data_IF_720993841567
#
_entry.id   IF_720993841567
#
_cell.length_a   1.000
_cell.length_b   1.000
_cell.length_c   1.000
_cell.angle_alpha   90.00
_cell.angle_beta   90.00
_cell.angle_gamma   90.00
#
_symmetry.space_group_name_H-M   'P 1'
#
loop_
_entity.id
_entity.type
_entity.pdbx_description
1 polymer ?
#
# COMPACT_ATOMS: atom_id res chain seq x y z
N UNK A 1 -4.81 -14.78 9.15
CA UNK A 1 -4.59 -16.03 9.24
C UNK A 1 -3.87 -15.95 7.29
N UNK A 2 -2.92 -16.52 7.37
CA UNK A 2 -2.03 -16.93 6.13
C UNK A 2 -2.35 -18.01 5.35
N UNK A 3 -2.46 -18.08 3.99
CA UNK A 3 -2.44 -18.91 3.12
C UNK A 3 -1.92 -19.10 1.96
N UNK A 4 -1.43 -20.45 1.99
CA UNK A 4 -0.31 -20.03 0.61
C UNK A 4 -0.80 -20.91 -0.51
N UNK A 5 -0.86 -20.85 -1.88
CA UNK A 5 -1.57 -21.27 -2.92
C UNK A 5 -0.72 -21.46 -3.85
N UNK A 6 -0.27 -22.76 -4.83
CA UNK A 6 0.44 -22.76 -6.08
C UNK A 6 -0.26 -22.99 -6.84
N UNK A 7 -0.43 -21.90 -8.10
CA UNK A 7 -0.99 -22.26 -9.35
C UNK A 7 0.05 -22.92 -9.92
N UNK A 8 -0.18 -24.56 -10.32
CA UNK A 8 0.28 -24.96 -11.80
C UNK A 8 0.13 -24.88 -13.04
N UNK A 9 1.24 -25.59 -13.36
CA UNK A 9 1.25 -25.21 -14.80
C UNK A 9 0.79 -24.15 -15.43
N UNK A 10 1.18 -22.81 -15.37
CA UNK A 10 0.70 -21.50 -15.32
C UNK A 10 0.59 -20.97 -16.95
N UNK A 11 1.09 -21.43 -17.86
CA UNK A 11 1.27 -21.66 -19.50
C UNK A 11 0.05 -22.23 -19.69
N UNK A 12 -0.32 -23.44 -19.03
CA UNK A 12 -1.44 -23.72 -19.67
C UNK A 12 -3.15 -22.68 -19.72
N UNK A 13 -2.64 -22.78 -18.04
CA UNK A 13 -4.19 -21.74 -17.54
C UNK A 13 -3.94 -20.37 -18.48
N UNK A 14 -2.54 -19.80 -19.08
CA UNK A 14 -2.75 -18.70 -19.03
C UNK A 14 -3.21 -18.50 -20.99
N UNK A 15 -3.41 -19.62 -21.19
CA UNK A 15 -4.16 -20.10 -23.12
C UNK A 15 -5.52 -20.32 -23.08
N UNK A 16 -6.29 -20.46 -21.94
CA UNK A 16 -7.67 -20.89 -22.05
C UNK A 16 -8.57 -19.90 -21.75
N UNK A 17 -9.62 -19.47 -22.48
CA UNK A 17 -10.55 -18.50 -22.31
C UNK A 17 -10.65 -17.88 -21.69
N UNK A 18 -10.87 -16.45 -21.22
CA UNK A 18 -11.03 -15.50 -20.07
C UNK A 18 -12.30 -16.50 -19.53
N UNK A 19 -12.46 -15.58 -18.32
CA UNK A 19 -13.29 -16.72 -17.23
C UNK A 19 -13.10 -17.69 -17.04
N UNK A 20 -12.55 -18.18 -16.92
CA UNK A 20 -11.66 -19.89 -16.50
C UNK A 20 -11.00 -19.45 -15.71
N UNK A 21 -11.49 -20.27 -14.35
CA UNK A 21 -10.82 -20.18 -12.98
C UNK A 21 -10.31 -21.48 -13.05
N UNK A 22 -9.20 -21.58 -11.64
CA UNK A 22 -8.49 -22.29 -11.10
C UNK A 22 -9.04 -21.92 -9.99
N UNK A 23 -9.63 -23.00 -9.08
CA UNK A 23 -10.84 -22.94 -7.89
C UNK A 23 -9.27 -24.26 -6.60
N UNK A 24 -8.94 -23.58 -6.07
CA UNK A 24 -8.83 -24.15 -4.72
C UNK A 24 -9.26 -24.67 -3.99
N UNK A 25 -9.09 -25.55 -2.95
CA UNK A 25 -9.76 -26.16 -2.45
C UNK A 25 -10.22 -25.65 -0.88
N UNK A 26 -11.51 -25.67 -0.40
CA UNK A 26 -12.07 -24.49 0.50
C UNK A 26 -11.08 -24.55 1.50
N UNK A 27 -11.13 -23.55 2.59
CA UNK A 27 -10.66 -23.36 3.86
C UNK A 27 -11.27 -22.54 4.68
N UNK A 28 -11.23 -22.59 6.20
CA UNK A 28 -12.20 -22.26 7.11
C UNK A 28 -11.98 -20.92 7.08
N UNK A 29 -12.47 -19.92 7.03
CA UNK A 29 -12.14 -18.42 7.88
C UNK A 29 -13.30 -18.15 8.54
N UNK A 30 -12.89 -17.54 9.41
CA UNK A 30 -14.46 -16.96 10.70
C UNK A 30 -14.97 -17.73 10.53
N UNK A 31 -14.98 -19.31 10.84
CA UNK A 31 -16.01 -20.19 10.67
C UNK A 31 -16.98 -20.41 9.45
N UNK A 32 -16.68 -20.02 8.52
CA UNK A 32 -17.13 -20.19 7.00
C UNK A 32 -15.42 -20.44 6.28
N UNK A 33 -16.70 -21.81 5.24
CA UNK A 33 -15.41 -21.61 3.93
C UNK A 33 -15.57 -20.94 2.73
N UNK A 34 -14.36 -20.87 2.54
CA UNK A 34 -14.24 -19.85 1.49
C UNK A 34 -12.90 -20.45 0.47
N UNK A 35 -12.83 -20.03 -0.70
CA UNK A 35 -12.01 -20.54 -1.64
C UNK A 35 -11.10 -19.91 -2.40
N UNK A 36 -10.17 -20.28 -2.99
CA UNK A 36 -9.50 -18.80 -3.79
C UNK A 36 -9.30 -19.03 -5.35
N UNK A 37 -10.35 -18.37 -6.01
CA UNK A 37 -10.18 -18.77 -7.15
C UNK A 37 -9.32 -17.64 -7.81
N UNK A 38 -8.61 -17.73 -9.08
CA UNK A 38 -6.99 -17.71 -9.52
C UNK A 38 -7.87 -17.45 -11.40
N UNK A 39 -7.59 -16.78 -11.89
CA UNK A 39 -8.51 -16.68 -13.30
C UNK A 39 -6.98 -16.46 -14.02
N UNK A 40 -5.83 -16.60 -14.22
CA UNK A 40 -4.34 -16.67 -15.20
C UNK A 40 -5.04 -15.70 -16.41
N UNK A 41 -6.00 -16.23 -17.54
CA UNK A 41 -6.32 -15.59 -18.50
C UNK A 41 -7.46 -14.63 -18.47
N UNK A 42 -7.66 -13.40 -16.98
CA UNK A 42 -8.60 -12.93 -17.25
C UNK A 42 -10.25 -13.31 -16.19
N UNK A 43 -10.54 -12.33 -15.74
CA UNK A 43 -11.52 -12.60 -14.93
C UNK A 43 -13.09 -12.60 -15.88
N UNK A 44 -12.93 -11.49 -16.89
CA UNK A 44 -13.73 -11.43 -18.07
C UNK A 44 -12.86 -10.77 -19.30
N UNK A 45 -13.54 -10.91 -20.45
CA UNK A 45 -12.78 -10.23 -21.40
C UNK A 45 -12.41 -8.78 -21.75
N UNK A 46 -12.50 -8.23 -20.89
CA UNK A 46 -11.67 -6.61 -20.58
C UNK A 46 -10.59 -6.98 -19.90
N UNK A 47 -10.60 -8.00 -19.21
CA UNK A 47 -9.12 -8.27 -17.98
C UNK A 47 -8.63 -9.22 -18.47
N UNK A 48 -8.42 -9.51 -20.08
CA UNK A 48 -8.26 -11.01 -20.43
C UNK A 48 -6.63 -11.17 -20.21
N UNK A 49 -5.93 -9.91 -20.39
CA UNK A 49 -4.20 -9.92 -20.26
C UNK A 49 -3.86 -9.76 -18.56
N UNK A 50 -4.65 -9.96 -18.18
CA UNK A 50 -4.67 -9.81 -16.01
C UNK A 50 -4.82 -11.22 -15.67
N UNK A 51 -4.19 -11.91 -14.48
CA UNK A 51 -4.50 -12.21 -14.00
C UNK A 51 -5.16 -11.88 -12.67
N UNK A 52 -6.43 -12.44 -12.87
CA UNK A 52 -7.37 -12.10 -11.63
C UNK A 52 -7.47 -13.04 -10.03
N UNK A 53 -7.60 -12.52 -9.20
CA UNK A 53 -7.83 -13.60 -7.52
C UNK A 53 -8.67 -13.05 -7.05
N UNK A 54 -9.36 -13.98 -6.39
CA UNK A 54 -10.65 -13.17 -5.67
C UNK A 54 -10.09 -14.53 -4.35
N UNK A 55 -11.06 -13.90 -3.06
CA UNK A 55 -11.25 -14.95 -1.62
C UNK A 55 -12.75 -15.13 -2.14
N UNK A 56 -13.31 -16.29 -2.04
CA UNK A 56 -14.88 -16.49 -2.37
C UNK A 56 -15.14 -17.32 -1.37
N UNK A 57 -16.44 -16.61 -0.68
CA UNK A 57 -17.20 -17.31 0.19
C UNK A 57 -17.77 -18.74 -0.58
N UNK A 58 -17.85 -20.07 0.05
CA UNK A 58 -18.58 -21.05 -0.64
C UNK A 58 -19.93 -20.64 0.00
N UNK A 59 -20.67 -20.88 -1.18
CA UNK A 59 -21.90 -20.34 -0.92
C UNK A 59 -22.67 -22.06 -0.37
N UNK A 60 -22.99 -21.78 0.97
CA UNK A 60 -23.64 -23.27 1.47
C UNK A 60 -25.35 -22.92 1.70
N UNK A 61 -26.21 -23.09 1.10
CA UNK A 61 -27.56 -23.46 1.56
C UNK A 61 -28.25 -22.89 2.54
N UNK A 62 -27.21 -23.63 3.70
CA UNK A 62 -27.81 -23.21 5.08
C UNK A 62 -27.09 -22.26 5.86
N UNK A 63 -26.04 -21.74 5.29
CA UNK A 63 -25.15 -20.30 6.13
C UNK A 63 -25.87 -19.13 6.34
N UNK A 64 -27.14 -18.93 6.66
CA UNK A 64 -28.37 -17.44 6.89
C UNK A 64 -27.50 -16.62 7.56
N UNK A 65 -26.45 -16.74 8.30
CA UNK A 65 -25.91 -16.37 9.80
C UNK A 65 -24.50 -15.08 9.42
N UNK A 66 -23.94 -15.36 8.53
CA UNK A 66 -22.90 -14.57 7.97
C UNK A 66 -23.30 -13.63 6.64
N UNK A 67 -24.29 -14.04 5.81
CA UNK A 67 -24.58 -13.51 4.82
C UNK A 67 -25.74 -12.23 4.81
N UNK A 68 -25.03 -11.43 6.35
CA UNK A 68 -25.75 -9.76 5.74
C UNK A 68 -24.70 -9.02 5.25
N UNK A 69 -25.17 -7.76 4.75
CA UNK A 69 -23.63 -7.04 4.29
C UNK A 69 -22.81 -6.53 5.29
N UNK A 70 -23.15 -7.01 6.66
CA UNK A 70 -21.97 -6.77 7.93
C UNK A 70 -20.96 -8.03 8.19
N UNK A 71 -21.31 -8.96 7.85
CA UNK A 71 -20.42 -9.69 7.89
C UNK A 71 -18.93 -9.69 7.04
N UNK A 72 -19.16 -9.74 6.10
CA UNK A 72 -18.49 -9.24 4.99
C UNK A 72 -17.46 -8.05 4.75
N UNK A 73 -18.10 -6.98 5.53
CA UNK A 73 -17.31 -6.18 5.76
C UNK A 73 -16.15 -6.11 6.22
N UNK A 74 -16.05 -6.65 7.71
CA UNK A 74 -14.94 -7.36 8.42
C UNK A 74 -14.10 -7.59 8.11
N UNK A 75 -13.90 -8.50 7.28
CA UNK A 75 -12.93 -9.20 6.65
C UNK A 75 -12.20 -8.19 5.54
N UNK A 76 -10.81 -8.32 5.42
CA UNK A 76 -9.88 -7.40 5.12
C UNK A 76 -8.76 -8.81 4.19
N UNK A 77 -8.38 -8.32 2.91
CA UNK A 77 -7.47 -9.56 2.30
C UNK A 77 -6.29 -8.99 1.83
N UNK A 78 -5.53 -9.25 2.23
CA UNK A 78 -3.90 -9.25 1.30
C UNK A 78 -3.69 -9.73 0.77
N UNK A 79 -3.45 -10.16 -0.69
CA UNK A 79 -3.02 -10.73 -1.74
C UNK A 79 -1.52 -10.49 -2.40
N UNK A 80 -0.53 -11.54 -2.65
CA UNK A 80 0.66 -11.24 -2.95
C UNK A 80 1.42 -12.53 -3.93
N UNK A 81 1.79 -12.05 -4.54
CA UNK A 81 2.37 -12.90 -5.56
C UNK A 81 3.88 -12.89 -5.29
N UNK A 82 4.85 -14.25 -4.77
CA UNK A 82 6.00 -14.93 -4.26
C UNK A 82 6.91 -14.76 -5.46
N UNK A 83 8.02 -14.76 -5.41
CA UNK A 83 9.22 -15.20 -5.55
C UNK A 83 9.39 -16.27 -6.47
N UNK A 84 10.20 -17.26 -7.14
CA UNK A 84 10.52 -18.57 -7.23
C UNK A 84 10.81 -19.42 -5.94
N UNK A 85 11.37 -18.56 -5.12
CA UNK A 85 11.84 -18.74 -3.55
C UNK A 85 10.78 -19.27 -2.83
N UNK A 86 9.62 -18.50 -2.98
CA UNK A 86 8.17 -18.42 -2.13
C UNK A 86 8.04 -17.33 -0.79
N UNK A 87 9.61 -16.69 -0.90
CA UNK A 87 9.78 -16.14 0.55
C UNK A 87 9.27 -14.80 -0.21
N UNK A 88 9.93 -14.00 -0.53
CA UNK A 88 9.54 -12.56 -1.10
C UNK A 88 8.25 -11.96 -2.02
N UNK A 89 7.45 -11.17 -2.02
CA UNK A 89 6.97 -10.63 -2.23
C UNK A 89 7.03 -9.76 -3.55
N UNK A 90 6.57 -10.21 -4.36
CA UNK A 90 6.95 -9.09 -6.02
C UNK A 90 5.44 -8.22 -6.13
N UNK A 91 4.51 -8.76 -6.45
CA UNK A 91 3.52 -8.23 -6.16
C UNK A 91 2.90 -7.99 -5.18
N UNK A 92 2.07 -6.85 -4.68
CA UNK A 92 1.19 -7.25 -3.76
C UNK A 92 -0.68 -6.12 -3.88
N UNK A 93 -1.19 -6.36 -3.32
CA UNK A 93 -1.99 -4.99 -2.87
C UNK A 93 -2.10 -3.28 -3.69
N UNK A 94 -0.85 -3.27 -3.55
CA UNK A 94 -0.65 -1.74 -3.80
C UNK A 94 0.36 -2.02 -5.26
N UNK A 95 0.57 -2.98 -5.59
CA UNK A 95 1.05 -3.44 -7.03
C UNK A 95 -0.08 -3.12 -8.02
N UNK A 96 -1.35 -3.73 -7.81
CA UNK A 96 -2.48 -4.40 -8.16
C UNK A 96 -3.31 -2.76 -9.13
N UNK A 97 -3.73 -4.07 -10.33
CA UNK A 97 -3.83 -2.72 -11.40
C UNK A 97 -5.02 -2.80 -11.40
N UNK A 98 -5.91 -2.91 -10.30
CA UNK A 98 -7.54 -2.56 -10.02
C UNK A 98 -7.38 -2.13 -8.70
N UNK A 99 -8.78 -1.45 -8.12
CA UNK A 99 -8.76 -1.32 -7.02
C UNK A 99 -9.53 -2.52 -6.20
N UNK A 100 -9.36 -2.96 -4.80
CA UNK A 100 -9.73 -4.48 -4.62
C UNK A 100 -11.53 -4.18 -4.83
N UNK A 101 -12.00 -5.38 -5.45
CA UNK A 101 -13.74 -5.74 -5.60
C UNK A 101 -14.42 -5.93 -3.63
N UNK A 102 -15.31 -5.62 -3.61
CA UNK A 102 -15.93 -5.60 -1.97
C UNK A 102 -17.29 -6.27 -2.32
N UNK A 103 -18.10 -6.47 -3.29
CA UNK A 103 -19.27 -7.00 -3.74
C UNK A 103 -19.65 -8.24 -4.85
N UNK A 104 -19.78 -9.00 -4.49
CA UNK A 104 -20.66 -9.71 -4.93
C UNK A 104 -19.76 -11.18 -5.04
N UNK A 105 -19.28 -11.68 -6.20
CA UNK A 105 -18.67 -13.50 -6.39
C UNK A 105 -17.53 -13.68 -5.13
N UNK A 106 -17.30 -12.26 -4.16
CA UNK A 106 -16.14 -12.58 -3.47
C UNK A 106 -15.18 -11.55 -3.28
N UNK A 107 -13.79 -10.82 -2.38
CA UNK A 107 -13.33 -10.05 -2.08
C UNK A 107 -12.00 -10.46 -2.97
N UNK A 108 -11.73 -9.15 -3.82
CA UNK A 108 -10.32 -10.09 -4.92
C UNK A 108 -9.83 -8.68 -5.93
N UNK A 109 -9.31 -8.99 -6.99
CA UNK A 109 -8.81 -7.62 -7.93
C UNK A 109 -9.40 -8.67 -9.40
N UNK A 110 -9.95 -7.92 -10.12
CA UNK A 110 -10.46 -8.08 -11.52
C UNK A 110 -8.67 -8.08 -12.24
N UNK A 111 -8.28 -7.29 -11.80
CA UNK A 111 -6.50 -7.10 -12.45
C UNK A 111 -5.86 -7.06 -11.56
N UNK A 112 -5.22 -8.22 -11.16
CA UNK A 112 -4.31 -7.97 -9.92
C UNK A 112 -3.18 -7.57 -10.48
N UNK A 113 -2.97 -8.49 -11.91
CA UNK A 113 -0.80 -8.24 -11.73
C UNK A 113 -1.45 -8.27 -13.91
N UNK A 114 -0.55 -7.27 -14.67
CA UNK A 114 -0.76 -8.04 -16.36
C UNK A 114 0.29 -9.33 -16.47
N UNK A 115 -0.18 -9.93 -17.11
CA UNK A 115 0.24 -11.47 -17.47
C UNK A 115 2.02 -11.25 -17.94
N UNK A 116 2.18 -10.06 -18.95
CA UNK A 116 3.27 -9.74 -19.70
C UNK A 116 4.35 -9.39 -18.28
N UNK A 117 3.75 -8.83 -17.28
CA UNK A 117 4.57 -8.56 -16.46
C UNK A 117 4.95 -9.42 -15.14
N UNK A 118 3.74 -10.47 -15.23
CA UNK A 118 4.16 -11.62 -14.68
C UNK A 118 5.57 -12.40 -14.91
N UNK A 119 5.21 -12.65 -16.16
CA UNK A 119 5.99 -13.31 -17.33
C UNK A 119 7.28 -13.09 -16.92
N UNK A 120 7.85 -11.87 -17.20
CA UNK A 120 9.16 -11.14 -17.12
C UNK A 120 9.70 -11.19 -15.61
N UNK A 121 8.83 -11.50 -14.54
CA UNK A 121 8.88 -11.21 -13.21
C UNK A 121 9.97 -12.51 -12.56
N UNK A 122 10.43 -12.66 -11.51
CA UNK A 122 10.88 -13.76 -10.53
C UNK A 122 9.78 -14.49 -9.98
N UNK A 123 8.42 -14.28 -10.34
CA UNK A 123 7.49 -15.14 -9.73
C UNK A 123 7.55 -16.55 -10.42
N UNK A 124 7.31 -16.76 -11.86
CA UNK A 124 7.03 -17.99 -12.33
C UNK A 124 8.34 -18.98 -12.16
N UNK A 125 8.41 -20.14 -11.25
CA UNK A 125 9.55 -20.78 -11.09
C UNK A 125 9.17 -21.44 -12.41
N UNK A 126 10.43 -21.52 -13.37
CA UNK A 126 11.10 -22.01 -14.32
C UNK A 126 10.89 -23.82 -14.75
N UNK A 127 10.99 -24.68 -13.17
CA UNK A 127 11.32 -25.87 -13.19
C UNK A 127 10.11 -26.60 -13.12
N UNK A 128 8.48 -25.97 -13.03
CA UNK A 128 7.81 -26.57 -12.87
C UNK A 128 6.20 -25.58 -13.21
N UNK A 129 6.33 -24.67 -14.36
CA UNK A 129 6.02 -23.49 -14.62
C UNK A 129 4.43 -23.15 -13.74
N UNK A 130 5.02 -22.90 -12.46
CA UNK A 130 3.96 -22.61 -11.17
C UNK A 130 4.23 -21.00 -10.48
N UNK A 131 3.46 -20.63 -9.77
CA UNK A 131 3.79 -19.41 -9.02
C UNK A 131 2.80 -19.37 -7.72
N UNK A 132 3.38 -18.83 -6.96
CA UNK A 132 2.79 -18.80 -5.71
C UNK A 132 1.99 -18.07 -4.89
N UNK A 133 1.26 -17.77 -5.01
CA UNK A 133 -0.27 -16.68 -3.82
C UNK A 133 -0.04 -17.20 -2.47
N UNK A 134 0.26 -15.99 -1.76
CA UNK A 134 0.25 -15.47 -0.60
C UNK A 134 -1.43 -15.02 -0.36
N UNK A 135 -2.15 -15.28 0.60
CA UNK A 135 -3.41 -15.14 1.02
C UNK A 135 -3.21 -14.27 2.57
N UNK A 136 -3.01 -13.54 3.17
CA UNK A 136 -3.08 -13.07 4.30
C UNK A 136 -5.09 -12.55 4.09
N UNK A 137 -5.80 -13.33 5.45
CA UNK A 137 -6.98 -12.87 5.69
C UNK A 137 -6.87 -12.30 6.78
N UNK A 138 -7.50 -10.93 7.34
CA UNK A 138 -7.44 -9.97 8.52
C UNK A 138 -8.55 -9.87 9.06
N UNK A 139 -9.42 -9.93 10.18
CA UNK A 139 -10.46 -9.83 11.05
C UNK A 139 -10.35 -8.55 11.78
N UNK A 140 -11.37 -7.37 11.54
CA UNK A 140 -11.40 -6.18 11.90
C UNK A 140 -12.44 -6.46 12.83
N UNK A 141 -11.49 -7.00 14.18
CA UNK A 141 -12.49 -7.20 15.44
C UNK A 141 -12.65 -5.81 16.65
N UNK A 142 -14.06 -5.40 16.29
CA UNK A 142 -14.66 -4.41 17.09
C UNK A 142 -14.59 -5.00 18.97
N UNK A 143 -13.88 -5.10 19.56
CA UNK A 143 -13.03 -5.09 20.92
C UNK A 143 -14.17 -3.92 21.87
N UNK A 144 -15.10 -4.17 22.35
CA UNK A 144 -15.99 -3.60 23.46
C UNK A 144 -15.02 -3.91 24.65
N UNK A 145 -14.23 -3.33 24.84
CA UNK A 145 -13.85 -3.04 26.53
C UNK A 145 -14.72 -2.29 27.30
N UNK A 146 -15.29 -3.43 27.82
CA UNK A 146 -15.89 -3.05 28.93
C UNK A 146 -14.93 -2.75 30.31
N UNK A 147 -15.22 -1.36 30.34
CA UNK A 147 -14.17 -0.39 31.74
C UNK A 147 -14.39 -1.33 32.70
N UNK A 148 -13.62 -2.15 33.41
CA UNK A 148 -13.58 -2.55 34.83
C UNK A 148 -13.35 -1.68 35.40
N UNK A 149 -13.19 -0.86 36.84
CA UNK A 149 -12.87 0.13 37.30
C UNK A 149 -11.19 -0.20 37.61
N UNK A 150 -10.51 0.49 37.52
CA UNK A 150 -8.90 0.26 37.56
C UNK A 150 -8.66 0.35 39.13
N UNK A 151 -8.00 -1.24 39.84
CA UNK A 151 -7.16 -0.84 40.69
C UNK A 151 -6.23 -2.58 40.65
N UNK A 152 -5.72 -2.30 39.98
CA UNK A 152 -4.09 -3.24 39.93
C UNK A 152 -2.61 -2.18 39.78
N UNK A 153 -2.01 -1.99 40.94
CA UNK A 153 -0.75 -1.77 40.76
C UNK A 153 -0.25 -2.76 40.16
N UNK A 154 1.04 -2.53 38.94
CA UNK A 154 2.51 -3.22 38.89
C UNK A 154 3.61 -1.87 38.45
N UNK A 155 4.47 -2.27 38.99
CA UNK A 155 5.71 -0.66 38.74
C UNK A 155 6.14 -1.27 37.76
N UNK A 156 6.42 0.22 37.22
CA UNK A 156 7.34 0.54 35.95
C UNK A 156 8.44 0.72 36.23
N UNK A 157 9.35 -0.87 35.60
CA UNK A 157 10.77 -0.87 34.76
C UNK A 157 10.89 0.41 34.19
N UNK A 158 12.22 1.20 35.02
CA UNK A 158 13.06 2.36 34.29
C UNK A 158 13.30 1.79 32.75
N UNK A 159 13.26 1.91 31.88
CA UNK A 159 14.17 1.29 30.53
C UNK A 159 14.59 2.93 29.56
N UNK A 160 15.35 2.90 29.94
CA UNK A 160 16.47 4.25 29.52
C UNK A 160 16.52 4.52 28.45
N UNK A 161 15.46 4.83 27.45
CA UNK A 161 15.57 4.89 25.93
C UNK A 161 16.82 6.18 25.76
N UNK A 162 17.80 5.68 25.29
CA UNK A 162 18.53 6.78 24.63
C UNK A 162 18.18 7.22 23.56
N UNK A 163 18.46 8.95 23.86
CA UNK A 163 18.23 10.25 22.94
C UNK A 163 18.24 9.45 21.72
N UNK A 164 17.58 9.73 21.29
CA UNK A 164 17.42 9.50 19.20
C UNK A 164 18.06 10.41 18.58
N UNK A 165 19.18 10.02 18.00
CA UNK A 165 19.84 10.54 17.31
C UNK A 165 19.68 11.13 16.22
N UNK A 166 19.34 12.61 15.52
CA UNK A 166 18.56 12.87 14.38
C UNK A 166 19.71 12.49 13.15
N UNK A 167 19.13 11.44 12.38
CA UNK A 167 19.87 10.42 11.43
C UNK A 167 19.17 9.86 10.22
N UNK A 168 19.72 10.90 9.06
CA UNK A 168 18.98 9.95 8.15
C UNK A 168 19.71 8.56 8.06
N UNK A 169 19.37 7.75 7.54
CA UNK A 169 19.67 6.25 7.47
C UNK A 169 19.84 6.17 5.63
N UNK A 170 20.74 5.65 5.05
CA UNK A 170 20.85 5.30 4.08
C UNK A 170 21.26 3.68 3.29
N UNK A 171 20.95 3.07 2.39
CA UNK A 171 21.04 1.91 1.89
C UNK A 171 20.92 2.14 0.19
N UNK A 172 21.50 0.65 -0.65
CA UNK A 172 21.31 0.52 -1.41
C UNK A 172 21.02 -0.65 -1.79
N UNK A 173 19.66 -0.76 -2.86
CA UNK A 173 19.41 -1.83 -3.56
C UNK A 173 19.61 -1.99 -5.08
N UNK A 174 20.31 -3.28 -5.03
CA UNK A 174 20.48 -3.25 -6.65
C UNK A 174 19.80 -4.27 -7.33
N UNK A 175 19.48 -4.34 -8.95
CA UNK A 175 18.53 -5.38 -9.16
C UNK A 175 19.12 -5.46 -10.58
N UNK A 176 19.40 -6.58 -11.12
CA UNK A 176 19.65 -7.29 -12.38
C UNK A 176 18.68 -7.80 -13.17
N UNK A 177 18.05 -7.20 -14.12
CA UNK A 177 17.35 -8.13 -15.58
C UNK A 177 18.42 -8.49 -16.28
N UNK A 178 17.79 -9.97 -16.65
CA UNK A 178 18.80 -10.34 -17.54
C UNK A 178 17.36 -10.65 -18.44
N UNK A 179 18.71 -11.15 -20.04
CA UNK A 179 17.48 -11.07 -20.93
C UNK A 179 17.39 -9.82 -21.56
N UNK A 180 18.14 -8.56 -21.56
CA UNK A 180 17.05 -7.25 -21.50
C UNK A 180 16.61 -7.03 -22.60
N UNK A 181 17.58 -7.40 -24.21
CA UNK A 181 17.02 -7.53 -25.21
C UNK A 181 15.87 -8.26 -25.46
N UNK A 182 15.34 -9.39 -24.68
CA UNK A 182 14.03 -9.77 -24.89
C UNK A 182 12.64 -9.54 -23.76
N UNK A 183 13.36 -9.01 -22.38
CA UNK A 183 12.69 -8.30 -22.19
C UNK A 183 11.87 -7.32 -22.95
N UNK A 184 12.89 -5.96 -23.78
CA UNK A 184 12.56 -4.88 -24.38
C UNK A 184 11.12 -4.99 -25.50
N UNK A 185 12.00 -6.33 -26.23
CA UNK A 185 11.01 -7.28 -27.27
C UNK A 185 9.74 -7.67 -27.22
N UNK A 186 9.45 -7.82 -25.64
CA UNK A 186 8.45 -8.50 -25.03
C UNK A 186 7.28 -7.65 -24.60
N UNK A 187 7.76 -6.16 -23.81
CA UNK A 187 7.48 -5.42 -22.93
C UNK A 187 6.73 -4.10 -23.64
N UNK A 188 5.59 -3.31 -23.54
CA UNK A 188 4.87 -2.62 -24.33
C UNK A 188 5.26 -0.88 -23.60
N UNK A 189 5.25 -0.04 -23.97
CA UNK A 189 5.22 1.46 -23.67
C UNK A 189 4.44 1.54 -22.28
N UNK A 190 4.97 1.23 -20.97
CA UNK A 190 3.98 1.22 -19.87
C UNK A 190 3.88 -0.18 -19.24
N UNK A 191 4.37 -1.15 -19.65
CA UNK A 191 4.63 -2.34 -19.29
C UNK A 191 6.34 -2.58 -18.55
N UNK A 192 6.40 -3.26 -17.51
CA UNK A 192 7.29 -2.83 -16.16
C UNK A 192 7.76 -4.42 -16.11
N UNK A 193 9.25 -4.73 -15.75
CA UNK A 193 9.44 -5.48 -14.81
C UNK A 193 9.71 -5.17 -13.36
N UNK A 194 9.27 -6.00 -12.30
CA UNK A 194 9.01 -5.61 -11.01
C UNK A 194 10.51 -6.00 -10.06
N UNK A 195 11.04 -5.24 -9.52
CA UNK A 195 12.08 -5.86 -8.62
C UNK A 195 11.06 -7.01 -7.54
N UNK A 196 11.81 -7.60 -6.67
CA UNK A 196 11.28 -8.39 -5.52
C UNK A 196 11.03 -6.94 -4.03
N UNK A 197 10.80 -6.98 -3.59
CA UNK A 197 10.10 -6.09 -2.79
C UNK A 197 11.86 -6.24 -1.75
N UNK A 198 11.71 -4.93 -0.61
CA UNK A 198 13.17 -5.45 -0.04
C UNK A 198 12.69 -4.40 1.25
N UNK A 199 12.98 -4.89 2.49
CA UNK A 199 12.79 -4.03 3.89
C UNK A 199 14.16 -2.82 3.71
N UNK A 200 12.99 -2.02 4.41
CA UNK A 200 14.23 -0.92 4.78
C UNK A 200 13.40 0.00 5.59
N UNK A 201 13.96 0.51 7.01
CA UNK A 201 13.60 1.52 7.80
C UNK A 201 12.35 1.54 8.13
N UNK A 202 11.72 -0.22 8.52
CA UNK A 202 10.51 -0.50 8.43
C UNK A 202 9.30 -0.43 7.63
N UNK A 203 9.43 0.18 6.02
CA UNK A 203 9.01 0.35 5.23
C UNK A 203 9.44 -0.76 4.16
N UNK A 204 8.31 -1.22 3.16
CA UNK A 204 8.52 -2.36 2.64
C UNK A 204 8.81 -1.50 0.70
N UNK A 205 9.39 -1.68 0.58
CA UNK A 205 10.19 -1.02 -1.16
C UNK A 205 10.39 -2.02 -2.51
N UNK A 206 10.22 -1.41 -3.82
CA UNK A 206 10.37 -2.47 -4.75
C UNK A 206 10.96 -1.47 -6.04
N UNK A 207 10.81 -1.67 -7.06
CA UNK A 207 11.82 -0.96 -8.21
C UNK A 207 10.37 -1.24 -9.40
N UNK A 208 10.20 -0.51 -10.18
CA UNK A 208 9.26 -0.53 -11.65
C UNK A 208 10.31 0.03 -12.42
N UNK A 209 11.12 -1.04 -13.25
CA UNK A 209 11.84 -0.88 -14.50
C UNK A 209 11.08 -0.89 -15.92
N UNK A 210 10.81 0.05 -17.04
CA UNK A 210 10.36 0.35 -17.74
C UNK A 210 11.03 0.54 -18.86
N UNK A 211 10.88 -0.83 -19.68
CA UNK A 211 12.33 -1.28 -20.83
C UNK A 211 12.03 0.21 -21.81
N UNK A 212 10.80 -0.24 -22.23
CA UNK A 212 10.14 0.79 -23.09
C UNK A 212 9.78 2.36 -22.78
N UNK A 213 10.18 3.13 -21.53
CA UNK A 213 9.18 4.35 -21.24
C UNK A 213 8.07 3.92 -20.43
N UNK A 214 7.75 4.87 -19.51
CA UNK A 214 6.40 4.98 -18.73
C UNK A 214 4.86 4.74 -19.27
N UNK A 215 5.14 6.01 -19.98
CA UNK A 215 4.93 6.25 -20.89
C UNK A 215 4.72 6.68 -22.19
N UNK A 216 3.89 7.36 -22.95
CA UNK A 216 4.91 8.01 -24.86
C UNK A 216 5.42 9.02 -24.54
N UNK A 217 5.26 9.63 -23.85
CA UNK A 217 6.35 11.00 -23.73
C UNK A 217 7.85 10.68 -23.68
N UNK A 218 7.70 9.47 -22.83
CA UNK A 218 9.24 8.89 -22.47
C UNK A 218 9.46 7.16 -23.19
N UNK A 219 8.90 7.25 -24.25
CA UNK A 219 8.98 5.63 -24.73
C UNK A 219 10.39 5.24 -25.41
N UNK A 220 10.64 6.41 -25.76
CA UNK A 220 12.57 6.61 -26.05
C UNK A 220 13.97 5.93 -24.94
N UNK A 221 13.40 5.45 -23.65
CA UNK A 221 14.21 5.72 -22.44
C UNK A 221 13.75 4.77 -21.73
N UNK A 222 14.70 4.37 -20.96
CA UNK A 222 14.39 3.44 -19.65
C UNK A 222 13.73 4.32 -18.69
N UNK A 223 12.67 4.05 -18.16
CA UNK A 223 11.92 4.73 -16.82
C UNK A 223 12.53 3.55 -15.72
N UNK A 224 12.17 4.60 -14.47
CA UNK A 224 12.45 3.85 -12.96
C UNK A 224 12.07 4.45 -12.06
N UNK A 225 10.80 3.93 -11.39
CA UNK A 225 10.03 3.86 -10.46
C UNK A 225 10.43 2.71 -9.05
N UNK A 226 10.53 4.10 -8.06
CA UNK A 226 10.81 3.46 -6.89
C UNK A 226 9.01 3.57 -6.34
N UNK A 227 8.52 2.38 -5.81
CA UNK A 227 7.56 2.18 -5.05
C UNK A 227 7.38 1.80 -3.60
N UNK A 228 6.92 2.39 -2.83
CA UNK A 228 7.23 1.91 -1.54
C UNK A 228 5.41 0.81 -1.27
N UNK A 229 5.78 -0.41 -1.12
CA UNK A 229 4.62 -1.58 -0.79
C UNK A 229 4.13 -1.29 0.79
N UNK A 230 3.53 -2.07 0.98
CA UNK A 230 2.52 -1.99 2.29
C UNK A 230 3.43 -1.99 3.39
N UNK A 231 2.99 -0.63 3.76
CA UNK A 231 3.47 -0.14 5.58
C UNK A 231 2.67 -0.12 6.43
N UNK A 232 2.25 -0.13 7.87
CA UNK A 232 1.59 0.24 8.76
C UNK A 232 2.08 1.74 9.17
N UNK A 233 2.94 2.24 8.47
CA UNK A 233 3.01 3.67 9.03
C UNK A 233 2.49 4.05 7.92
N UNK A 234 2.18 5.59 8.23
CA UNK A 234 1.08 6.72 7.52
C UNK A 234 1.55 7.11 6.03
N UNK A 235 2.98 7.40 6.64
CA UNK A 235 3.75 8.56 5.60
C UNK A 235 5.32 8.62 5.71
N UNK A 236 6.05 8.24 4.74
CA UNK A 236 7.39 8.14 4.85
C UNK A 236 8.16 9.23 3.85
N UNK A 237 8.77 10.15 4.39
CA UNK A 237 9.63 10.88 3.36
C UNK A 237 11.08 10.29 3.10
N UNK A 238 11.63 10.42 1.80
CA UNK A 238 12.63 9.55 1.66
C UNK A 238 13.54 10.57 -0.19
N UNK A 239 14.79 10.58 0.12
CA UNK A 239 15.42 10.56 -1.17
C UNK A 239 15.94 9.97 -2.04
N UNK A 240 15.87 9.82 -2.85
CA UNK A 240 16.22 8.92 -3.50
C UNK A 240 16.94 8.56 -5.46
N UNK A 241 18.09 8.07 -5.30
CA UNK A 241 18.34 8.05 -6.90
C UNK A 241 19.02 7.03 -7.66
N UNK A 242 18.66 6.77 -8.52
CA UNK A 242 19.06 5.65 -9.78
C UNK A 242 20.55 5.52 -10.36
N UNK A 243 21.05 4.27 -10.51
CA UNK A 243 22.22 4.61 -11.20
C UNK A 243 22.27 3.12 -12.03
N UNK A 244 22.45 3.59 -13.57
CA UNK A 244 22.49 2.57 -14.39
C UNK A 244 24.00 1.84 -14.27
N UNK A 245 24.66 0.79 -13.95
CA UNK A 245 25.56 0.19 -13.84
C UNK A 245 26.15 -0.02 -15.47
N UNK A 246 27.13 0.44 -15.64
CA UNK A 246 27.89 0.60 -17.03
C UNK A 246 28.28 1.06 -17.77
N UNK A 247 27.00 2.31 -17.71
CA UNK A 247 26.52 3.48 -18.46
C UNK A 247 27.19 4.58 -17.64
N UNK A 248 28.48 5.37 -18.14
CA UNK A 248 28.70 6.35 -17.36
C UNK A 248 28.03 7.79 -17.34
N UNK A 249 27.84 8.32 -16.25
CA UNK A 249 26.32 9.59 -16.55
C UNK A 249 24.92 9.17 -15.92
N UNK A 250 24.75 8.17 -16.52
CA UNK A 250 23.56 7.67 -16.46
C UNK A 250 23.00 7.06 -14.83
N UNK A 251 21.97 8.65 -14.46
CA UNK A 251 21.78 8.36 -13.27
C UNK A 251 22.69 8.62 -12.22
N UNK A 252 23.59 9.33 -12.12
CA UNK A 252 24.70 9.86 -10.85
C UNK A 252 24.44 11.26 -10.85
N UNK A 253 22.93 11.73 -11.19
CA UNK A 253 22.73 12.88 -10.52
C UNK A 253 21.82 12.99 -9.45
N UNK A 254 21.47 13.95 -9.35
CA UNK A 254 20.34 14.88 -8.59
C UNK A 254 19.57 13.72 -7.45
N UNK A 255 19.29 13.72 -6.18
CA UNK A 255 18.11 12.90 -5.76
C UNK A 255 16.85 13.30 -5.61
N UNK A 256 16.21 12.47 -5.96
CA UNK A 256 14.89 12.94 -6.06
C UNK A 256 13.71 12.73 -4.35
N UNK A 257 13.26 14.11 -4.41
CA UNK A 257 12.83 13.89 -2.56
C UNK A 257 11.43 13.53 -3.21
N UNK A 258 10.78 12.24 -2.20
CA UNK A 258 9.27 12.36 -2.67
C UNK A 258 8.59 12.02 -0.82
N UNK A 259 7.61 12.56 -0.48
CA UNK A 259 6.92 11.86 0.45
C UNK A 259 5.79 10.76 -0.05
N UNK A 260 6.28 9.32 0.17
CA UNK A 260 5.17 8.56 -0.15
C UNK A 260 4.29 7.87 1.06
N UNK A 261 3.27 7.92 0.55
CA UNK A 261 1.70 7.49 1.20
C UNK A 261 0.87 6.62 0.68
N UNK A 262 -0.37 6.39 0.94
CA UNK A 262 -1.24 5.10 0.36
C UNK A 262 -1.80 5.85 -0.81
N UNK A 263 -1.77 7.35 -1.51
CA UNK A 263 -2.11 7.93 -2.41
C UNK A 263 -1.23 8.12 -3.04
N UNK A 264 -0.19 8.32 -2.85
CA UNK A 264 1.25 8.54 -4.05
C UNK A 264 2.39 7.92 -3.63
N UNK A 265 2.17 6.50 -3.92
CA UNK A 265 2.86 5.35 -3.58
C UNK A 265 4.44 5.22 -3.92
N UNK A 266 4.67 6.04 -5.24
CA UNK A 266 5.60 5.58 -5.89
C UNK A 266 5.89 7.20 -7.04
N UNK A 267 7.33 7.17 -6.92
CA UNK A 267 7.96 8.26 -7.62
C UNK A 267 9.23 8.06 -8.57
N UNK A 268 9.97 8.56 -9.32
CA UNK A 268 11.20 8.01 -10.04
C UNK A 268 11.40 8.83 -11.25
N UNK A 269 11.91 8.65 -12.05
CA UNK A 269 13.15 8.71 -12.81
C UNK A 269 11.93 8.30 -14.56
N UNK A 270 11.12 9.12 -15.06
CA UNK A 270 10.54 8.43 -16.17
C UNK A 270 12.06 8.50 -17.30
N UNK A 271 12.79 9.43 -17.58
CA UNK A 271 13.54 9.65 -18.68
C UNK A 271 15.33 9.03 -18.12
N UNK A 272 15.54 8.04 -17.33
CA UNK A 272 16.83 7.63 -16.66
C UNK A 272 17.97 7.28 -17.94
N UNK A 273 17.89 7.14 -18.79
CA UNK A 273 18.56 6.59 -19.63
C UNK A 273 18.06 6.36 -20.96
N UNK A 274 18.55 7.15 -22.01
CA UNK A 274 18.27 7.34 -23.41
C UNK A 274 18.39 5.32 -23.89
N UNK A 275 17.16 5.01 -24.63
CA UNK A 275 17.32 3.42 -25.10
C UNK A 275 18.40 3.25 -26.36
N UNK A 276 19.47 4.41 -27.15
CA UNK A 276 20.52 4.71 -27.81
C UNK A 276 21.55 4.37 -27.18
N UNK A 277 21.53 4.95 -25.99
CA UNK A 277 23.02 4.75 -24.55
C UNK A 277 23.29 3.49 -24.41
N UNK A 278 21.90 2.68 -24.36
CA UNK A 278 22.28 1.32 -23.66
C UNK A 278 22.66 1.11 -25.17
N UNK A 279 22.16 0.89 -26.22
CA UNK A 279 22.87 0.12 -27.23
C UNK A 279 24.11 0.35 -27.63
N UNK A 280 24.98 1.21 -27.11
CA UNK A 280 26.45 1.40 -27.27
C UNK A 280 26.87 1.06 -26.34
N UNK A 281 26.08 0.50 -24.73
CA UNK A 281 26.78 -0.19 -23.77
C UNK A 281 26.77 -1.37 -24.29
N UNK A 282 25.36 -2.04 -24.56
CA UNK A 282 25.39 -3.30 -25.39
C UNK A 282 26.49 -4.06 -26.36
N UNK A 283 27.10 -3.33 -27.04
CA UNK A 283 28.44 -3.29 -27.93
C UNK A 283 29.57 -3.47 -27.33
N UNK A 284 29.76 -3.00 -26.10
CA UNK A 284 30.99 -3.01 -25.17
C UNK A 284 30.89 -4.51 -23.96
N UNK A 285 29.66 -4.99 -24.49
CA UNK A 285 29.64 -6.34 -23.48
C UNK A 285 29.06 -7.30 -24.06
N UNK A 286 29.63 -7.76 -24.72
CA UNK A 286 29.70 -9.29 -25.18
C UNK A 286 29.67 -10.74 -24.08
N UNK A 287 29.31 -10.40 -22.96
CA UNK A 287 29.15 -11.23 -21.69
C UNK A 287 28.29 -11.51 -21.02
N UNK A 288 26.69 -10.52 -21.35
CA UNK A 288 25.65 -10.87 -20.58
C UNK A 288 24.74 -9.71 -20.89
N UNK A 289 23.82 -9.97 -22.01
CA UNK A 289 22.87 -8.73 -22.43
C UNK A 289 21.97 -8.81 -21.32
N UNK A 290 21.75 -7.91 -20.02
CA UNK A 290 21.44 -7.46 -18.72
C UNK A 290 21.44 -6.03 -18.54
N UNK A 291 20.33 -6.19 -17.87
CA UNK A 291 20.33 -4.23 -16.78
C UNK A 291 20.60 -4.24 -15.72
N UNK A 292 21.36 -3.79 -15.46
CA UNK A 292 21.66 -3.57 -13.76
C UNK A 292 21.40 -2.03 -13.57
N UNK A 293 20.65 -1.89 -12.56
CA UNK A 293 19.88 -0.53 -11.85
C UNK A 293 20.64 -0.87 -10.11
N UNK A 294 20.92 0.49 -9.73
CA UNK A 294 21.39 0.61 -8.43
C UNK A 294 20.34 1.86 -8.08
N UNK A 295 19.74 1.29 -6.74
CA UNK A 295 18.76 2.50 -6.13
C UNK A 295 19.49 2.79 -5.05
N UNK A 296 20.07 3.97 -4.91
CA UNK A 296 19.91 5.02 -3.50
C UNK A 296 19.20 5.48 -2.99
N UNK A 297 18.76 4.83 -1.68
CA UNK A 297 17.54 5.22 -0.41
C UNK A 297 18.27 6.12 0.51
N UNK A 298 17.21 6.74 1.04
CA UNK A 298 17.82 7.52 2.35
C UNK A 298 16.38 8.02 2.57
N UNK A 299 15.83 7.33 4.17
CA UNK A 299 14.71 8.02 5.04
C UNK A 299 14.93 9.29 5.19
N UNK A 300 14.45 10.17 5.59
CA UNK A 300 14.36 11.44 6.70
C UNK A 300 13.13 11.02 7.58
N UNK A 301 13.42 11.45 8.97
CA UNK A 301 13.05 11.10 10.11
C UNK A 301 12.24 11.86 9.77
N UNK A 302 10.92 11.84 10.46
CA UNK A 302 10.11 13.39 11.35
C UNK A 302 10.40 13.75 12.78
N UNK A 303 10.77 14.82 13.05
CA UNK A 303 11.33 14.94 14.25
C UNK A 303 10.29 15.44 15.36
N UNK A 304 9.34 14.32 16.32
CA UNK A 304 8.60 15.40 16.85
C UNK A 304 9.13 16.03 17.63
N UNK A 305 9.36 17.32 17.57
CA UNK A 305 9.78 18.31 18.59
C UNK A 305 8.98 18.41 19.57
N UNK A 306 8.60 17.46 20.56
CA UNK A 306 7.93 17.95 21.94
C UNK A 306 8.30 19.15 22.73
N UNK A 307 7.45 20.07 22.64
CA UNK A 307 7.54 21.44 23.28
C UNK A 307 7.78 20.81 24.77
N UNK A 308 8.54 21.59 25.57
CA UNK A 308 8.48 21.27 26.36
C UNK A 308 7.65 21.53 27.28
N UNK A 309 6.33 20.97 28.23
CA UNK A 309 5.43 21.60 28.81
C UNK A 309 5.64 22.62 29.15
N UNK A 310 5.29 23.75 28.51
CA UNK A 310 5.18 25.20 29.21
C UNK A 310 5.15 25.38 30.68
N UNK A 311 6.22 25.49 31.52
CA UNK A 311 5.97 25.21 33.26
C UNK A 311 5.85 27.09 32.69
N UNK A 312 4.61 27.62 32.75
CA UNK A 312 4.52 28.75 33.00
C UNK A 312 3.98 28.70 34.99
N UNK A 313 4.69 29.45 35.69
CA UNK A 313 4.71 29.59 36.80
C UNK A 313 3.39 30.01 37.56
N UNK A 314 2.84 29.52 38.68
CA UNK A 314 1.48 29.73 38.96
C UNK A 314 1.69 31.17 39.04
N UNK A 315 0.95 32.42 38.38
CA UNK A 315 0.69 33.69 38.66
C UNK A 315 0.00 33.84 40.15
N UNK A 316 0.69 33.96 41.42
CA UNK A 316 -0.04 34.20 42.59
C UNK A 316 -1.13 35.88 42.33
N UNK A 317 -1.79 35.31 42.11
CA UNK A 317 -3.53 36.66 42.49
C UNK A 317 -3.43 37.12 44.16
N UNK A 318 -2.24 37.95 43.97
CA UNK A 318 -2.78 38.84 45.38
C UNK A 318 -3.67 39.39 45.25
N UNK A 319 -4.96 39.31 46.47
CA UNK A 319 -5.93 39.33 46.66
C UNK A 319 -6.06 40.77 47.91
N UNK A 320 -6.28 42.00 47.15
CA UNK A 320 -6.32 43.38 48.21
C UNK A 320 -7.46 42.90 49.47
N UNK A 321 -7.26 43.38 50.50
CA UNK A 321 -7.64 43.83 51.64
C UNK A 321 -9.54 44.45 51.33
N UNK A 322 -10.47 43.26 51.71
CA UNK A 322 -11.86 44.10 51.62
C UNK A 322 -12.25 44.35 52.92
N UNK A 323 -12.64 45.95 52.82
CA UNK A 323 -13.19 46.44 54.20
C UNK A 323 -14.75 46.31 53.81
N UNK A 324 -15.34 45.94 54.90
CA UNK A 324 -16.90 45.29 54.69
C UNK A 324 -17.75 47.14 54.93
N UNK A 325 -18.85 46.66 54.45
CA UNK A 325 -20.44 47.77 55.49
C UNK A 325 -21.29 47.98 54.63
N UNK A 326 -22.53 46.70 54.93
CA UNK A 326 -23.83 46.35 55.33
C UNK A 326 -24.37 47.56 54.06
N UNK A 327 -25.58 47.12 53.92
CA UNK A 327 -27.03 46.65 54.18
C UNK A 327 -27.81 45.85 53.15
N UNK A 328 -28.78 44.82 53.36
CA UNK A 328 -29.80 44.93 54.07
C UNK A 328 -31.13 44.65 52.91
N UNK A 329 -31.55 43.76 53.29
CA UNK A 329 -33.25 43.45 52.75
C UNK A 329 -33.44 43.03 50.82
N UNK A 330 -34.15 41.92 51.45
CA UNK A 330 -35.30 41.26 50.64
C UNK A 330 -36.00 40.32 49.21
N UNK A 331 -36.08 39.18 49.72
CA UNK A 331 -36.50 38.46 48.94
C UNK A 331 -38.28 38.97 48.22
N UNK A 332 -38.65 37.93 47.11
CA UNK A 332 -38.88 36.55 46.77
C UNK A 332 -39.28 36.33 45.68
N UNK A 333 -39.47 34.62 45.15
CA UNK A 333 -40.49 34.49 44.39
C UNK A 333 -40.21 33.64 42.80
N UNK A 334 -39.83 32.73 42.74
CA UNK A 334 -39.86 31.85 41.63
C UNK A 334 -41.57 32.15 41.63
N UNK A 335 -41.76 31.69 40.23
CA UNK A 335 -42.92 30.71 39.24
C UNK A 335 -42.37 29.91 37.56
N UNK A 336 -42.14 29.17 37.52
CA UNK A 336 -42.21 27.98 36.07
C UNK A 336 -43.13 29.00 35.54
N UNK A 337 -42.91 28.59 34.00
CA UNK A 337 -43.79 27.40 33.17
C UNK A 337 -43.96 28.01 31.72
N UNK A 338 -42.70 26.99 30.97
CA UNK A 338 -43.25 25.87 29.10
C UNK A 338 -44.27 27.16 28.79
N UNK A 339 -44.03 27.44 27.53
CA UNK A 339 -44.68 27.50 26.16
C UNK A 339 -44.04 27.10 24.78
N UNK A 340 -44.11 25.89 24.02
CA UNK A 340 -44.11 25.66 22.51
C UNK A 340 -44.72 26.71 21.95
N UNK A 341 -44.05 26.67 20.49
CA UNK A 341 -44.66 26.68 18.92
C UNK A 341 -43.85 27.90 18.45
N UNK A 342 -42.80 27.06 17.55
CA UNK A 342 -44.02 26.66 15.97
C UNK A 342 -44.13 28.21 15.10
N UNK A 343 -43.22 27.94 14.13
CA UNK A 343 -43.25 28.73 12.54
C UNK A 343 -42.18 29.26 12.08
N UNK A 344 -41.78 28.08 11.10
CA UNK A 344 -42.25 28.23 9.75
C UNK A 344 -41.73 29.88 9.19
N UNK A 345 -40.92 30.25 8.49
CA UNK A 345 -40.92 29.60 7.05
C UNK A 345 -39.67 30.30 6.30
N UNK A 346 -38.95 30.10 5.41
CA UNK A 346 -38.55 30.64 3.91
C UNK A 346 -37.55 31.59 3.82
N UNK A 347 -37.21 31.14 3.36
CA UNK A 347 -36.33 31.77 1.74
C UNK A 347 -34.65 32.28 1.74
N UNK A 348 -33.86 31.64 1.39
CA UNK A 348 -33.26 31.95 -0.05
C UNK A 348 -31.85 32.15 -0.26
N UNK A 349 -30.80 31.87 -1.29
CA UNK A 349 -30.07 32.13 -2.12
C UNK A 349 -28.76 31.42 -1.52
N UNK A 350 -28.22 29.91 -2.92
CA UNK A 350 -27.01 29.97 -2.93
C UNK A 350 -25.64 31.33 -2.96
N UNK A 351 -25.08 31.01 -3.10
CA UNK A 351 -24.29 30.48 -3.96
C UNK A 351 -22.72 29.42 -4.16
N UNK A 352 -23.10 28.33 -5.18
CA UNK A 352 -21.93 28.13 -6.18
C UNK A 352 -20.59 28.34 -5.50
N UNK A 353 -19.59 27.94 -5.43
CA UNK A 353 -18.34 27.91 -5.36
C UNK A 353 -17.56 26.56 -6.04
N UNK A 354 -16.73 26.40 -6.84
CA UNK A 354 -16.00 25.31 -7.69
C UNK A 354 -15.21 24.88 -6.69
N UNK A 355 -14.40 23.40 -6.91
CA UNK A 355 -12.98 23.11 -6.74
C UNK A 355 -12.89 21.93 -7.35
N UNK A 356 -12.12 22.06 -8.94
CA UNK A 356 -11.41 21.29 -9.72
C UNK A 356 -10.18 21.53 -8.62
N UNK A 357 -9.24 20.20 -8.49
CA UNK A 357 -7.89 20.19 -9.01
C UNK A 357 -7.68 18.49 -8.50
#
# INVERSE_FOLDING_TARGET
MTYLFTVPEYSKWARTPARTALNFDPFFVCGQLHHLNVYPAGFDEESAEFVAVFLVPRHDPFDHIYNTKEGLCRLRISIEILDESGERSVFDNHTARSGQTVWGNGRGYVRFVKRSELEWSSCIRRRDDSFTIRCTVFIDVEVVVRKLPAKVFLAEQIVQASKPVAGTIGTSYTMTIGFFSNVRAALRTGECVHSRQFSFGGGSWYLKVYPNGYCEASRDWVSVILGRGRSGETETTAEFRFEVIGVVGAGEGEWLRHMFDHDNPAHGSRCLVKSSDLTQAEHMATDNDRLVIRCHLRLIKKTTTRLPPTTEPPTAIAVPPSDGLKHHHKVPARLEIVGKRMDEETRDAAPLVSLRY
#
